data_IF_745853439670
#
_entry.id   IF_745853439670
#
_cell.length_a   1.000
_cell.length_b   1.000
_cell.length_c   1.000
_cell.angle_alpha   90.00
_cell.angle_beta   90.00
_cell.angle_gamma   90.00
#
_symmetry.space_group_name_H-M   'P 1'
#
loop_
_entity.id
_entity.type
_entity.pdbx_description
1 polymer ?
#
# COMPACT_ATOMS: atom_id res chain seq x y z
N UNK A 1 46.39 -3.26 -24.12
CA UNK A 1 44.94 -2.88 -23.46
C UNK A 1 44.69 -4.19 -23.12
N UNK A 2 44.34 -4.36 -21.76
CA UNK A 2 43.68 -5.42 -21.29
C UNK A 2 42.34 -4.66 -20.58
N UNK A 3 41.57 -5.19 -21.02
CA UNK A 3 39.81 -4.51 -20.56
C UNK A 3 39.90 -5.20 -18.46
N UNK A 4 39.29 -4.37 -18.08
CA UNK A 4 38.88 -4.12 -16.78
C UNK A 4 37.15 -5.06 -16.90
N UNK A 5 37.01 -6.61 -16.75
CA UNK A 5 35.87 -6.91 -16.83
C UNK A 5 35.19 -6.85 -15.14
N UNK A 6 34.36 -5.35 -15.47
CA UNK A 6 34.01 -4.82 -13.82
C UNK A 6 32.76 -6.36 -13.87
N UNK A 7 32.52 -6.75 -12.24
CA UNK A 7 31.24 -8.09 -12.30
C UNK A 7 30.27 -6.80 -12.38
N UNK A 8 28.97 -7.12 -13.19
CA UNK A 8 27.73 -6.32 -13.18
C UNK A 8 27.23 -7.01 -11.67
N UNK A 9 26.70 -6.03 -10.98
CA UNK A 9 26.50 -5.73 -9.64
C UNK A 9 24.93 -6.59 -9.62
N UNK A 10 25.25 -7.67 -8.76
CA UNK A 10 24.62 -8.79 -8.87
C UNK A 10 23.66 -8.69 -7.27
N UNK A 11 22.62 -8.37 -6.97
CA UNK A 11 21.53 -7.80 -6.21
C UNK A 11 20.69 -8.96 -5.85
N UNK A 12 21.15 -10.39 -5.97
CA UNK A 12 20.21 -11.33 -6.11
C UNK A 12 20.79 -12.40 -5.04
N UNK A 13 19.83 -12.72 -4.15
CA UNK A 13 20.31 -14.11 -2.75
C UNK A 13 20.38 -14.93 -3.48
N UNK A 14 21.73 -15.43 -3.52
CA UNK A 14 22.17 -16.81 -3.31
C UNK A 14 21.15 -17.79 -2.56
N UNK A 15 20.56 -18.72 -2.75
CA UNK A 15 20.06 -20.08 -2.65
C UNK A 15 20.62 -21.14 -2.57
N UNK A 16 21.07 -21.86 -1.41
CA UNK A 16 21.09 -23.17 -0.62
C UNK A 16 21.00 -23.64 0.18
N UNK A 17 20.17 -24.90 0.42
CA UNK A 17 19.86 -25.30 1.64
C UNK A 17 18.25 -25.43 1.93
N UNK A 18 17.86 -26.89 1.03
CA UNK A 18 17.15 -27.58 1.13
C UNK A 18 16.48 -27.63 2.69
N UNK A 19 14.92 -27.60 2.79
CA UNK A 19 13.93 -28.41 3.72
C UNK A 19 12.74 -27.54 3.91
N UNK A 20 11.63 -28.00 4.05
CA UNK A 20 10.27 -26.90 4.00
C UNK A 20 10.36 -25.36 3.54
N UNK A 21 10.12 -25.71 1.83
CA UNK A 21 9.36 -24.64 1.01
C UNK A 21 8.01 -25.15 2.10
N UNK A 22 7.74 -24.75 3.61
CA UNK A 22 6.14 -24.52 3.61
C UNK A 22 5.90 -23.23 2.52
N UNK A 23 5.02 -23.62 2.55
CA UNK A 23 3.79 -22.71 1.47
C UNK A 23 3.51 -21.58 2.26
N UNK A 24 4.53 -20.57 1.92
CA UNK A 24 4.18 -19.03 2.20
C UNK A 24 4.54 -18.83 0.74
N UNK A 25 2.83 -18.91 -0.44
CA UNK A 25 2.34 -18.37 -0.92
C UNK A 25 2.62 -17.05 0.58
N UNK A 26 3.19 -16.15 -0.16
CA UNK A 26 3.44 -14.60 0.93
C UNK A 26 2.18 -14.13 0.33
N UNK A 27 1.30 -14.05 1.23
CA UNK A 27 -0.57 -13.37 1.01
C UNK A 27 0.15 -12.16 1.06
N UNK A 28 0.12 -11.61 -0.79
CA UNK A 28 0.32 -10.51 -1.01
C UNK A 28 -0.88 -9.69 -0.29
N UNK A 29 0.00 -8.64 0.26
CA UNK A 29 -1.16 -7.48 1.69
C UNK A 29 -2.02 -6.98 0.59
N UNK A 30 -3.60 -7.57 0.52
CA UNK A 30 -4.81 -7.05 -0.07
C UNK A 30 -5.04 -5.80 0.29
N UNK A 31 -4.93 -5.15 1.45
CA UNK A 31 -5.62 -3.76 1.84
C UNK A 31 -4.15 -3.13 2.83
N UNK A 32 -4.71 -2.08 3.49
CA UNK A 32 -4.15 -1.34 4.79
C UNK A 32 -4.46 -2.35 6.05
N UNK A 33 -5.89 -3.31 5.45
CA UNK A 33 -6.19 -4.40 6.83
C UNK A 33 -5.93 -5.40 6.87
N UNK A 34 -4.78 -5.78 5.86
CA UNK A 34 -4.21 -6.99 6.08
C UNK A 34 -3.79 -7.22 7.17
N UNK A 35 -3.90 -8.34 7.64
CA UNK A 35 -2.67 -8.57 9.02
C UNK A 35 -1.38 -8.53 8.63
N UNK A 36 -0.31 -8.79 9.57
CA UNK A 36 -0.03 -7.90 10.51
C UNK A 36 -0.71 -6.28 10.39
N UNK A 37 -0.98 -5.90 10.76
CA UNK A 37 -1.49 -4.56 10.75
C UNK A 37 -0.24 -3.50 11.14
N UNK A 38 0.06 -2.97 10.13
CA UNK A 38 1.20 -1.52 10.35
C UNK A 38 1.16 -0.87 11.25
N UNK A 39 2.11 -0.60 12.24
CA UNK A 39 2.18 0.01 13.63
C UNK A 39 1.67 1.42 13.35
N UNK A 40 2.31 1.52 11.94
CA UNK A 40 2.51 3.33 11.28
C UNK A 40 1.12 3.78 10.96
N UNK A 41 0.28 3.22 10.83
CA UNK A 41 -1.26 3.16 10.41
C UNK A 41 -2.24 3.12 11.48
N UNK A 42 -1.78 2.10 12.55
CA UNK A 42 -2.51 2.88 13.57
C UNK A 42 -1.86 4.05 14.45
N UNK A 43 -0.59 4.43 14.45
CA UNK A 43 -0.52 5.46 15.02
C UNK A 43 -1.02 6.62 14.20
N UNK A 44 -1.11 6.29 12.52
CA UNK A 44 -1.70 7.72 11.85
C UNK A 44 -3.23 8.13 12.55
N UNK A 45 -3.47 6.58 12.62
CA UNK A 45 -5.60 7.26 13.17
C UNK A 45 -5.33 7.74 14.43
N UNK A 46 -4.56 7.13 15.24
CA UNK A 46 -4.62 7.72 16.71
C UNK A 46 -4.35 8.90 16.37
N UNK A 47 -3.55 9.50 15.52
CA UNK A 47 -2.82 11.35 15.45
C UNK A 47 -4.11 11.39 15.07
N UNK A 48 -4.46 11.13 13.64
CA UNK A 48 -5.82 11.25 13.18
C UNK A 48 -7.02 11.99 14.23
N UNK A 49 -7.43 10.88 14.90
CA UNK A 49 -8.45 11.22 15.78
C UNK A 49 -8.39 12.07 17.04
N UNK A 50 -6.68 12.47 17.04
CA UNK A 50 -5.78 13.41 18.33
C UNK A 50 -6.32 14.89 17.97
N UNK A 51 -6.12 15.42 16.27
CA UNK A 51 -6.35 16.26 15.34
C UNK A 51 -7.37 16.47 15.88
N UNK A 52 -8.54 15.57 15.24
CA UNK A 52 -9.86 15.94 15.11
C UNK A 52 -10.70 15.99 16.38
N UNK A 53 -10.37 16.02 17.69
CA UNK A 53 -11.25 15.96 18.68
C UNK A 53 -10.76 17.41 19.64
N UNK A 54 -8.94 17.78 19.50
CA UNK A 54 -8.31 19.19 19.76
C UNK A 54 -8.97 20.43 19.24
N UNK A 55 -9.41 19.76 17.35
CA UNK A 55 -9.22 21.02 16.79
C UNK A 55 -10.58 20.79 16.95
N UNK A 56 -11.60 20.22 16.24
CA UNK A 56 -13.13 20.58 16.05
C UNK A 56 -14.44 20.31 17.47
N UNK A 57 -13.31 19.29 18.14
CA UNK A 57 -14.37 19.18 19.48
C UNK A 57 -13.76 20.26 20.59
N UNK A 58 -12.80 20.85 20.93
CA UNK A 58 -12.25 21.64 21.79
C UNK A 58 -12.04 23.57 20.91
N UNK A 59 -10.98 23.54 20.32
CA UNK A 59 -10.90 24.68 19.45
C UNK A 59 -11.85 25.72 18.95
N UNK A 60 -12.21 24.69 17.96
CA UNK A 60 -13.79 24.96 17.16
C UNK A 60 -15.07 25.85 17.83
N UNK A 61 -15.11 24.97 19.13
CA UNK A 61 -16.15 25.30 19.38
C UNK A 61 -16.22 26.75 20.63
N UNK A 62 -14.87 27.02 21.22
CA UNK A 62 -14.26 27.82 22.14
C UNK A 62 -14.09 29.03 21.59
N UNK A 63 -14.35 28.93 20.02
CA UNK A 63 -13.82 30.24 19.04
C UNK A 63 -15.12 31.15 19.14
N UNK A 64 -14.69 32.51 19.58
CA UNK A 64 -15.65 33.37 20.08
C UNK A 64 -16.64 33.50 18.85
N UNK A 65 -17.99 33.69 18.30
CA UNK A 65 -18.85 33.26 17.40
C UNK A 65 -19.13 34.69 17.29
N UNK A 66 -18.32 35.79 16.88
CA UNK A 66 -18.90 37.11 16.68
C UNK A 66 -18.92 37.78 15.25
N UNK A 67 -18.14 37.02 14.91
CA UNK A 67 -17.81 37.42 13.10
C UNK A 67 -18.43 36.39 12.20
N UNK A 68 -19.52 36.87 11.16
CA UNK A 68 -19.61 35.82 10.42
C UNK A 68 -19.03 35.79 9.26
N UNK A 69 -17.71 35.78 9.11
CA UNK A 69 -16.69 35.66 8.15
C UNK A 69 -15.74 34.21 9.27
N UNK A 70 -15.66 34.67 10.22
CA UNK A 70 -15.11 33.65 11.14
C UNK A 70 -15.70 32.40 10.81
N UNK A 71 -17.14 32.16 10.53
CA UNK A 71 -18.01 31.08 10.88
C UNK A 71 -18.02 30.57 9.35
N UNK A 72 -17.32 30.96 8.32
CA UNK A 72 -16.80 30.27 7.13
C UNK A 72 -15.14 29.91 7.18
N UNK A 73 -14.92 30.96 7.41
CA UNK A 73 -12.81 30.88 7.72
C UNK A 73 -12.76 29.13 8.17
N UNK A 74 -13.48 29.09 9.33
CA UNK A 74 -13.43 27.50 10.10
C UNK A 74 -14.65 26.55 9.88
N UNK A 75 -15.62 26.22 9.05
CA UNK A 75 -16.35 25.72 8.47
C UNK A 75 -15.55 24.80 7.06
N UNK A 76 -14.93 25.89 6.82
CA UNK A 76 -13.78 25.05 5.44
C UNK A 76 -12.64 23.88 5.67
N UNK A 77 -11.50 24.30 6.60
CA UNK A 77 -11.09 23.17 6.92
C UNK A 77 -11.78 21.89 7.86
N UNK A 78 -13.08 22.21 8.12
CA UNK A 78 -13.14 20.87 8.33
C UNK A 78 -14.18 20.24 7.42
N UNK A 79 -14.52 21.21 6.67
CA UNK A 79 -15.10 20.19 5.21
C UNK A 79 -14.05 19.71 4.95
N UNK A 80 -12.71 19.83 4.39
CA UNK A 80 -11.71 19.50 3.91
C UNK A 80 -10.83 18.23 4.59
N UNK A 81 -11.06 18.30 6.37
CA UNK A 81 -10.73 17.35 7.29
C UNK A 81 -11.53 16.00 6.76
N UNK A 82 -13.00 16.05 6.88
CA UNK A 82 -13.78 14.86 6.10
C UNK A 82 -13.74 14.47 5.36
N UNK A 83 -13.56 15.87 3.97
CA UNK A 83 -13.26 14.82 2.72
C UNK A 83 -11.46 14.24 2.36
N UNK A 84 -10.95 14.59 3.48
CA UNK A 84 -9.71 13.99 3.67
C UNK A 84 -9.74 12.53 4.36
N UNK A 85 -10.42 12.76 5.72
CA UNK A 85 -10.66 11.46 6.01
C UNK A 85 -11.48 10.43 5.50
N UNK A 86 -12.09 10.68 4.62
CA UNK A 86 -12.80 9.81 3.27
C UNK A 86 -12.04 9.23 2.02
N UNK A 87 -10.89 10.15 2.33
CA UNK A 87 -10.12 9.79 0.88
C UNK A 87 -9.17 8.49 1.23
N UNK A 88 -8.78 8.82 3.11
CA UNK A 88 -7.82 8.06 3.40
C UNK A 88 -8.33 6.81 3.76
N UNK A 89 -9.51 7.01 4.41
CA UNK A 89 -10.15 5.52 5.02
C UNK A 89 -10.61 4.92 3.31
N UNK A 90 -10.88 5.52 2.46
CA UNK A 90 -10.72 4.86 0.78
C UNK A 90 -9.32 4.08 0.37
N UNK A 91 -8.49 5.21 0.24
CA UNK A 91 -7.06 4.68 0.02
C UNK A 91 -6.76 3.69 0.70
N UNK A 92 -7.09 3.20 2.25
CA UNK A 92 -6.34 2.10 2.89
C UNK A 92 -7.68 0.89 2.43
N UNK A 93 -8.54 1.22 2.15
CA UNK A 93 -9.51 -0.16 2.13
C UNK A 93 -9.46 -0.36 0.56
N UNK A 94 -9.09 0.43 -0.37
CA UNK A 94 -8.55 -0.43 -2.15
C UNK A 94 -7.47 -1.45 -2.09
N UNK A 95 -7.88 -2.40 -2.89
CA UNK A 95 -6.75 -3.41 -3.16
C UNK A 95 -6.00 -2.58 -4.50
N UNK A 96 -5.15 -2.43 -4.57
CA UNK A 96 -4.07 -1.96 -5.43
C UNK A 96 -3.51 -2.97 -6.42
N UNK A 97 -4.09 -3.95 -6.74
CA UNK A 97 -4.15 -4.85 -7.80
C UNK A 97 -4.57 -4.44 -8.80
N UNK A 98 -4.78 -5.00 -9.83
CA UNK A 98 -5.52 -5.40 -11.42
C UNK A 98 -5.91 -5.91 -11.18
N UNK A 99 -7.73 -5.82 -11.90
CA UNK A 99 -9.04 -6.53 -11.64
C UNK A 99 -8.33 -8.15 -12.13
N UNK A 100 -7.66 -7.94 -13.08
CA UNK A 100 -6.73 -9.33 -13.83
C UNK A 100 -6.02 -10.26 -12.63
N UNK A 101 -5.14 -9.56 -11.93
CA UNK A 101 -4.38 -9.87 -11.47
C UNK A 101 -5.14 -10.23 -10.01
N UNK A 102 -5.84 -9.80 -9.16
CA UNK A 102 -6.83 -9.79 -8.28
C UNK A 102 -7.91 -11.23 -8.52
N UNK A 103 -8.24 -11.50 -9.57
CA UNK A 103 -9.19 -12.71 -10.34
C UNK A 103 -8.27 -13.96 -9.98
N UNK A 104 -7.24 -13.77 -10.68
CA UNK A 104 -6.27 -15.04 -10.56
C UNK A 104 -5.84 -15.22 -9.31
N UNK A 105 -5.52 -14.10 -8.60
CA UNK A 105 -5.38 -14.22 -7.01
C UNK A 105 -6.31 -15.20 -6.29
N UNK A 106 -7.16 -14.63 -6.10
CA UNK A 106 -8.64 -15.28 -5.97
C UNK A 106 -8.75 -16.77 -6.32
N UNK A 107 -8.61 -16.79 -7.66
CA UNK A 107 -8.56 -18.59 -8.15
C UNK A 107 -7.35 -19.28 -7.28
N UNK A 108 -6.53 -18.53 -6.78
CA UNK A 108 -5.01 -19.28 -6.03
C UNK A 108 -4.20 -19.56 -7.18
N UNK A 109 -4.03 -19.29 -8.66
CA UNK A 109 -3.17 -19.37 -9.67
C UNK A 109 -1.89 -18.93 -9.58
N UNK A 110 -1.25 -18.50 -8.31
CA UNK A 110 0.08 -18.05 -7.93
C UNK A 110 1.13 -18.80 -8.72
N UNK A 111 1.49 -18.82 -9.49
CA UNK A 111 2.58 -19.91 -10.09
C UNK A 111 4.07 -19.47 -9.51
N UNK A 112 4.76 -20.12 -8.81
CA UNK A 112 6.22 -19.62 -8.50
C UNK A 112 7.05 -19.32 -9.67
N UNK A 113 7.06 -18.00 -9.91
CA UNK A 113 8.33 -17.63 -10.69
C UNK A 113 9.69 -18.27 -10.61
N UNK A 114 9.95 -18.66 -11.73
CA UNK A 114 11.53 -19.64 -11.66
C UNK A 114 12.38 -18.94 -13.02
N UNK A 115 13.30 -18.10 -12.23
CA UNK A 115 14.25 -17.64 -13.39
C UNK A 115 14.89 -18.16 -14.53
N UNK A 116 15.04 -19.84 -14.22
CA UNK A 116 15.71 -20.82 -14.92
C UNK A 116 14.99 -20.97 -16.01
N UNK A 117 13.38 -20.21 -15.86
CA UNK A 117 12.40 -20.92 -16.86
C UNK A 117 12.30 -19.23 -17.72
N UNK A 118 12.16 -18.10 -17.42
CA UNK A 118 11.70 -16.78 -18.03
C UNK A 118 13.01 -16.00 -17.28
N UNK A 119 13.72 -15.54 -18.12
CA UNK A 119 14.53 -14.32 -18.46
C UNK A 119 14.31 -13.12 -17.27
N UNK A 120 13.01 -13.09 -18.23
CA UNK A 120 12.25 -11.28 -17.73
C UNK A 120 11.33 -12.08 -17.24
N UNK A 121 10.77 -11.28 -15.92
CA UNK A 121 9.20 -10.96 -15.18
C UNK A 121 7.91 -10.81 -16.33
N UNK A 122 8.20 -10.24 -17.54
CA UNK A 122 6.83 -9.71 -18.29
C UNK A 122 7.86 -9.90 -20.00
N UNK A 123 7.28 -11.51 -20.49
CA UNK A 123 7.37 -11.83 -22.03
C UNK A 123 6.83 -11.73 -22.93
N UNK A 124 6.80 -11.22 -24.16
CA UNK A 124 5.81 -11.18 -25.13
C UNK A 124 4.15 -10.57 -24.57
N UNK A 125 4.15 -9.70 -23.14
CA UNK A 125 2.90 -9.10 -22.77
C UNK A 125 2.18 -9.50 -21.82
N UNK A 126 2.85 -10.43 -21.54
CA UNK A 126 2.95 -11.19 -20.08
C UNK A 126 3.23 -11.54 -19.11
N UNK A 127 2.34 -11.53 -18.00
CA UNK A 127 3.08 -11.43 -16.66
C UNK A 127 3.29 -12.48 -15.69
N UNK A 128 4.34 -13.24 -15.72
CA UNK A 128 4.51 -14.83 -15.33
C UNK A 128 4.59 -14.55 -13.74
N UNK A 129 4.48 -13.91 -13.27
CA UNK A 129 4.64 -13.62 -11.85
C UNK A 129 3.33 -13.99 -11.44
N UNK A 130 2.37 -12.83 -11.81
CA UNK A 130 1.08 -12.70 -11.94
C UNK A 130 0.15 -13.46 -12.96
N UNK A 131 0.65 -14.30 -13.70
CA UNK A 131 -0.16 -15.28 -14.93
C UNK A 131 -0.94 -14.44 -15.43
N UNK A 132 -0.91 -13.22 -15.97
CA UNK A 132 -1.68 -12.17 -16.50
C UNK A 132 -1.33 -11.60 -17.67
N UNK A 133 -1.87 -11.14 -18.62
CA UNK A 133 -2.01 -10.26 -19.85
C UNK A 133 -1.76 -8.86 -19.51
N UNK A 134 -0.63 -7.96 -19.72
CA UNK A 134 -0.52 -6.80 -19.80
C UNK A 134 -0.86 -5.76 -20.64
#
# INVERSE_FOLDING_TARGET
MNICNKPPNKTAPEKEGETTAEVQSQHSRRNGWSWPLHPFQIIAWLLYLFFALIGFGILVPLLPHHWPFLNYVFQCPGVFFICHLVVHFTAVSIDPADASVRENKYLGQLTTFSRDQHFHVIENRHCHVCDVDV
#
